data_IF_719316681056
#
_entry.id   IF_719316681056
#
_cell.length_a   1.000
_cell.length_b   1.000
_cell.length_c   1.000
_cell.angle_alpha   90.00
_cell.angle_beta   90.00
_cell.angle_gamma   90.00
#
_symmetry.space_group_name_H-M   'P 1'
#
loop_
_entity.id
_entity.type
_entity.pdbx_description
1 polymer ?
#
# COMPACT_ATOMS: atom_id res chain seq x y z
N UNK A 1 13.93 5.30 -7.53
CA UNK A 1 12.84 5.60 -6.91
C UNK A 1 11.78 6.44 -7.83
N UNK A 2 12.37 7.21 -8.82
CA UNK A 2 11.17 8.38 -9.80
C UNK A 2 10.21 7.34 -10.52
N UNK A 3 11.23 6.40 -11.44
CA UNK A 3 10.12 5.78 -12.40
C UNK A 3 9.18 4.84 -11.05
N UNK A 4 9.47 4.10 -10.01
CA UNK A 4 8.06 3.74 -9.74
C UNK A 4 7.29 4.74 -8.84
N UNK A 5 7.53 6.26 -8.42
CA UNK A 5 6.11 7.18 -8.24
C UNK A 5 5.37 7.32 -9.86
N UNK A 6 6.01 7.32 -10.52
CA UNK A 6 5.59 7.22 -11.61
C UNK A 6 4.78 6.25 -12.70
N UNK A 7 4.79 4.92 -12.01
CA UNK A 7 4.40 3.75 -12.16
C UNK A 7 2.83 3.86 -11.44
N UNK A 8 3.48 4.20 -10.00
CA UNK A 8 2.19 3.84 -9.23
C UNK A 8 1.10 4.90 -9.44
N UNK A 9 1.59 6.31 -9.93
CA UNK A 9 0.65 7.31 -10.51
C UNK A 9 0.04 6.93 -11.67
N UNK A 10 0.75 6.48 -12.50
CA UNK A 10 0.17 6.15 -13.90
C UNK A 10 -1.11 5.12 -13.43
N UNK A 11 -0.87 4.26 -12.55
CA UNK A 11 -1.62 3.20 -12.41
C UNK A 11 -3.31 3.09 -11.33
N UNK A 12 -2.64 4.42 -10.56
CA UNK A 12 -4.03 4.54 -10.34
C UNK A 12 -4.89 6.41 -11.28
N UNK A 13 -3.87 6.91 -11.63
CA UNK A 13 -4.60 8.24 -12.65
C UNK A 13 -5.91 8.26 -12.87
N UNK A 14 -6.85 6.99 -13.06
CA UNK A 14 -8.69 7.09 -13.31
C UNK A 14 -9.11 7.37 -11.84
N UNK A 15 -8.39 6.83 -11.08
CA UNK A 15 -9.25 7.45 -9.41
C UNK A 15 -8.96 8.94 -9.01
N UNK A 16 -8.59 9.72 -9.79
CA UNK A 16 -8.13 10.73 -8.98
C UNK A 16 -8.96 11.98 -10.38
N UNK A 17 -9.01 13.04 -10.05
CA UNK A 17 -9.21 14.11 -10.91
C UNK A 17 -8.26 14.56 -11.59
N UNK A 18 -7.22 14.84 -11.10
CA UNK A 18 -6.21 15.28 -12.23
C UNK A 18 -4.52 14.15 -11.63
N UNK A 19 -3.91 14.22 -12.60
CA UNK A 19 -2.16 13.52 -12.74
C UNK A 19 -1.76 13.67 -11.73
N UNK A 20 -1.60 14.92 -11.19
CA UNK A 20 -1.25 16.10 -9.68
C UNK A 20 -1.90 15.14 -8.55
N UNK A 21 -2.61 15.55 -8.33
CA UNK A 21 -3.73 14.43 -7.51
C UNK A 21 -3.64 13.00 -6.95
N UNK A 22 -3.09 12.41 -8.22
CA UNK A 22 -2.21 10.93 -8.74
C UNK A 22 -0.93 10.72 -8.58
N UNK A 23 -0.35 11.47 -8.39
CA UNK A 23 1.17 11.70 -8.04
C UNK A 23 1.54 12.06 -6.48
N UNK A 24 0.78 12.84 -5.81
CA UNK A 24 0.46 13.54 -4.57
C UNK A 24 0.43 12.30 -3.48
N UNK A 25 -0.73 11.08 -4.26
CA UNK A 25 -0.99 10.47 -3.40
C UNK A 25 -0.67 9.04 -3.43
N UNK A 26 0.65 8.97 -4.72
CA UNK A 26 1.51 7.72 -5.08
C UNK A 26 2.43 8.34 -3.77
N UNK A 27 2.92 9.22 -3.94
CA UNK A 27 4.35 9.29 -3.03
C UNK A 27 3.58 9.14 -1.53
N UNK A 28 2.57 9.64 -1.06
CA UNK A 28 1.75 8.77 0.51
C UNK A 28 2.58 7.41 0.58
N UNK A 29 1.89 6.62 -0.57
CA UNK A 29 2.10 5.61 -0.72
C UNK A 29 2.77 4.87 -0.74
N UNK A 30 4.25 5.49 -1.53
CA UNK A 30 5.77 5.14 -1.12
C UNK A 30 6.58 5.28 0.50
N UNK A 31 6.10 6.23 0.34
CA UNK A 31 6.07 6.79 2.29
C UNK A 31 5.75 5.82 2.79
N UNK A 32 4.70 5.49 3.08
CA UNK A 32 4.24 3.88 3.58
C UNK A 32 4.79 2.81 3.57
N UNK A 33 5.14 2.76 1.69
CA UNK A 33 5.96 1.45 1.70
C UNK A 33 7.00 1.08 1.90
N UNK A 34 7.85 2.10 2.35
CA UNK A 34 9.51 2.80 3.35
C UNK A 34 9.08 2.17 4.54
N UNK A 35 8.12 2.86 4.84
CA UNK A 35 7.84 2.71 6.21
C UNK A 35 7.55 1.26 6.85
N UNK A 36 6.79 0.55 5.97
CA UNK A 36 6.56 -1.11 6.46
C UNK A 36 7.79 -1.65 6.20
N UNK A 37 8.76 -1.09 5.12
CA UNK A 37 10.08 -2.13 4.82
C UNK A 37 11.13 -1.67 6.06
N UNK A 38 10.99 -0.53 6.55
CA UNK A 38 12.19 -0.32 7.65
C UNK A 38 11.46 -0.14 9.29
N UNK A 39 10.34 -0.36 9.55
CA UNK A 39 10.05 -0.12 10.93
C UNK A 39 8.97 -1.41 11.18
N UNK A 40 9.29 -1.86 12.15
CA UNK A 40 8.92 -2.83 13.15
C UNK A 40 6.85 -2.58 13.27
N UNK A 41 6.60 -1.66 13.31
CA UNK A 41 5.33 -1.32 13.71
C UNK A 41 4.96 -0.28 13.00
N UNK A 42 3.36 -0.27 11.91
CA UNK A 42 3.22 1.33 11.47
C UNK A 42 1.76 0.87 11.37
N UNK A 43 1.46 1.88 11.40
CA UNK A 43 -0.20 2.63 11.65
C UNK A 43 -0.60 3.23 10.62
N UNK A 44 -1.65 2.37 10.33
CA UNK A 44 -2.20 3.40 8.64
C UNK A 44 -4.09 2.63 8.74
N UNK A 45 -4.38 3.76 7.69
CA UNK A 45 -5.94 2.96 7.52
C UNK A 45 -6.33 2.80 5.90
N UNK A 46 -7.35 2.54 5.58
CA UNK A 46 -7.70 2.07 4.67
C UNK A 46 -9.29 2.12 4.17
N UNK A 47 -9.72 1.90 3.29
CA UNK A 47 -11.51 1.84 3.16
C UNK A 47 -11.58 0.46 2.25
N UNK A 48 -12.43 -0.37 3.19
CA UNK A 48 -12.65 -1.84 2.05
C UNK A 48 -13.79 -1.56 1.40
N UNK A 49 -13.46 -2.27 0.73
CA UNK A 49 -14.84 -2.31 -0.66
C UNK A 49 -16.08 -2.30 -0.25
N UNK A 50 -16.48 -2.88 1.19
CA UNK A 50 -17.80 -2.75 1.96
C UNK A 50 -18.19 -1.56 2.63
N UNK A 51 -17.39 -0.75 2.20
CA UNK A 51 -17.15 0.81 2.60
C UNK A 51 -16.95 0.65 3.98
N UNK A 52 -16.68 -0.08 5.11
CA UNK A 52 -15.86 0.21 6.13
C UNK A 52 -14.67 0.41 6.16
N UNK A 53 -14.60 1.27 6.94
CA UNK A 53 -12.57 1.79 7.72
C UNK A 53 -11.71 0.76 8.18
N UNK A 54 -10.48 0.49 7.80
CA UNK A 54 -9.82 -0.82 8.94
C UNK A 54 -8.86 0.17 8.99
N UNK A 55 -8.31 0.46 10.39
CA UNK A 55 -7.19 0.63 10.93
C UNK A 55 -6.69 -0.58 10.89
N UNK A 56 -4.94 -0.24 10.57
CA UNK A 56 -4.13 -1.47 10.35
C UNK A 56 -2.75 -1.21 11.14
N UNK A 57 -2.29 -2.27 11.89
CA UNK A 57 -0.80 -2.33 12.01
C UNK A 57 -0.37 -3.28 11.60
N UNK A 58 0.60 -2.85 10.55
CA UNK A 58 1.67 -3.49 9.33
C UNK A 58 2.84 -3.27 9.97
N UNK A 59 3.80 -4.11 9.00
CA UNK A 59 5.12 -4.05 8.86
C UNK A 59 5.48 -5.30 7.89
N UNK A 60 7.00 -4.96 7.06
CA UNK A 60 6.97 -6.43 6.15
C UNK A 60 8.54 -6.19 6.88
N UNK A 61 9.52 -5.73 8.17
CA UNK A 61 10.35 -6.23 8.44
C UNK A 61 10.68 -7.76 9.47
N UNK A 62 11.44 -8.01 8.78
CA UNK A 62 10.99 -9.65 9.32
C UNK A 62 10.46 -10.59 9.14
N UNK A 63 9.49 -10.57 7.95
CA UNK A 63 8.83 -11.28 7.98
C UNK A 63 8.86 -12.45 6.67
N UNK A 64 8.42 -13.67 6.94
CA UNK A 64 8.65 -14.88 5.42
C UNK A 64 8.08 -13.84 4.26
N UNK A 65 8.56 -14.60 2.75
CA UNK A 65 7.74 -14.24 1.55
C UNK A 65 6.05 -14.44 1.45
N UNK A 66 5.53 -13.68 0.97
CA UNK A 66 3.72 -13.97 1.06
C UNK A 66 3.50 -15.43 0.29
N UNK A 67 3.02 -16.34 0.82
CA UNK A 67 2.79 -17.27 0.01
C UNK A 67 2.63 -17.21 -1.54
N UNK A 68 3.10 -17.96 -2.44
CA UNK A 68 2.45 -17.68 -4.01
C UNK A 68 3.50 -17.01 -5.11
N UNK A 69 5.19 -17.31 -4.44
CA UNK A 69 5.87 -17.02 -5.37
C UNK A 69 6.53 -15.85 -5.90
N UNK A 70 7.01 -15.57 -7.13
CA UNK A 70 7.42 -14.51 -7.68
C UNK A 70 6.07 -13.81 -8.94
N UNK A 71 5.39 -13.83 -8.44
CA UNK A 71 4.29 -12.60 -9.28
C UNK A 71 5.09 -11.47 -9.58
N UNK A 72 4.14 -10.76 -11.15
CA UNK A 72 4.58 -9.91 -11.20
C UNK A 72 4.28 -8.70 -10.43
N UNK A 73 5.22 -7.70 -10.33
CA UNK A 73 4.47 -6.44 -9.47
C UNK A 73 3.19 -6.07 -9.67
N UNK A 74 2.80 -5.69 -8.91
CA UNK A 74 1.38 -5.03 -9.01
C UNK A 74 1.37 -3.86 -8.05
N UNK A 75 1.58 -2.28 -9.15
CA UNK A 75 1.40 -1.41 -8.38
C UNK A 75 0.12 -0.82 -7.82
N UNK A 76 -0.97 -1.41 -8.03
CA UNK A 76 -2.56 -1.17 -7.43
C UNK A 76 -2.42 -1.63 -5.82
N UNK A 77 -1.29 -2.44 -5.52
CA UNK A 77 -1.88 -2.89 -4.25
C UNK A 77 -0.39 -3.02 -3.08
N UNK A 78 -1.17 -2.88 -1.77
CA UNK A 78 -0.29 -2.62 -0.91
C UNK A 78 -0.30 -3.90 -0.17
N UNK A 79 0.55 -4.74 -0.32
CA UNK A 79 0.73 -6.20 0.88
C UNK A 79 1.63 -5.96 1.94
N UNK A 80 1.11 -6.64 3.21
CA UNK A 80 1.61 -6.20 4.73
C UNK A 80 1.15 -7.10 5.18
N UNK A 81 1.94 -7.78 6.18
CA UNK A 81 1.79 -8.33 7.41
C UNK A 81 0.85 -7.77 8.21
N UNK A 82 -0.17 -8.07 8.14
CA UNK A 82 -0.41 -7.34 9.67
C UNK A 82 -0.79 -8.26 11.26
N UNK A 83 -0.55 -7.29 12.08
CA UNK A 83 0.08 -7.38 13.23
C UNK A 83 -0.82 -8.15 14.30
N UNK A 84 -2.24 -7.09 13.89
CA UNK A 84 -3.73 -7.36 14.52
C UNK A 84 -4.23 -8.68 14.36
N UNK A 85 -3.69 -9.20 12.92
CA UNK A 85 -4.37 -10.65 12.28
C UNK A 85 -3.40 -11.74 12.27
N UNK A 86 -2.12 -11.39 12.59
CA UNK A 86 -1.05 -12.25 12.31
C UNK A 86 -1.49 -13.01 11.01
N UNK A 87 -1.66 -12.06 10.19
CA UNK A 87 -1.72 -12.55 8.17
C UNK A 87 -0.97 -11.85 7.55
N UNK A 88 -0.98 -12.72 6.37
CA UNK A 88 -1.04 -11.27 5.27
C UNK A 88 -1.97 -10.67 4.45
N UNK A 89 -1.98 -9.45 4.19
CA UNK A 89 -3.19 -9.30 4.07
C UNK A 89 -2.56 -7.91 2.70
N UNK A 90 -3.39 -7.57 1.65
CA UNK A 90 -3.72 -6.09 0.87
C UNK A 90 -4.66 -5.41 0.97
N UNK A 91 -4.58 -4.32 0.41
CA UNK A 91 -5.24 -3.19 0.70
C UNK A 91 -4.73 -2.55 -0.66
N UNK A 92 -6.33 -2.42 -1.86
CA UNK A 92 -6.10 -1.32 -2.79
C UNK A 92 -5.33 -0.01 -2.49
N UNK A 93 -3.99 0.25 -3.27
CA UNK A 93 -3.61 1.72 -2.71
C UNK A 93 -4.33 3.25 -3.15
N UNK A 94 -5.59 3.25 -3.62
CA UNK A 94 -6.57 4.22 -3.92
C UNK A 94 -7.46 4.03 -2.80
N UNK A 95 -7.25 3.10 -1.75
CA UNK A 95 -8.46 3.51 -0.98
C UNK A 95 -7.72 3.51 0.25
N UNK A 96 -6.24 3.90 0.34
CA UNK A 96 -5.54 4.11 1.82
C UNK A 96 -5.84 5.58 1.86
N UNK A 97 -6.19 6.04 3.31
CA UNK A 97 -6.73 6.82 3.69
C UNK A 97 -5.34 7.43 4.20
N UNK A 98 -5.21 8.93 4.02
CA UNK A 98 -4.13 9.51 4.36
C UNK A 98 -4.56 11.32 4.41
#
# INVERSE_FOLDING_TARGET
MKSRLFHIAHSIKASFRTFAEALTHAWRVIRLQVALTTQALVNFTYKKIDGTIRDAVGTLVNKPAPKGGHRKVNHTLLTYFDLQQNDWRCAKIVNLLF
#
